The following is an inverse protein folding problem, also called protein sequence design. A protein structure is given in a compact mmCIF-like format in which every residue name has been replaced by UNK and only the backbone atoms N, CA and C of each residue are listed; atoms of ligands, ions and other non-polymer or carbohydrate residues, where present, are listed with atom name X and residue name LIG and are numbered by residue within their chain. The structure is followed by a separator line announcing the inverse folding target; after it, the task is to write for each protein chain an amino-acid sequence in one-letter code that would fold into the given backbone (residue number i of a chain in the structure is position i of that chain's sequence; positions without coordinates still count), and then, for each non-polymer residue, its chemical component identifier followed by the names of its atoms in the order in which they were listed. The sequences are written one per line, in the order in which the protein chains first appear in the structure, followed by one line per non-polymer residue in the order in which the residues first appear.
data_IF_258661308065
#
_entry.id   IF_258661308065
#
_cell.length_a   1.000
_cell.length_b   1.000
_cell.length_c   1.000
_cell.angle_alpha   90.00
_cell.angle_beta   90.00
_cell.angle_gamma   90.00
#
_symmetry.space_group_name_H-M   'P 1'
#
loop_
_entity.id
_entity.type
_entity.pdbx_description
1 polymer ?
#
# COMPACT_ATOMS: atom_id res chain seq x y z
N UNK A 1 -10.28 -23.93 45.27
CA UNK A 1 -9.25 -22.95 43.89
C UNK A 1 -9.93 -23.96 42.84
N UNK A 2 -10.52 -24.14 42.19
CA UNK A 2 -10.94 -24.30 41.09
C UNK A 2 -10.52 -23.71 40.12
N UNK A 3 -9.21 -23.48 39.26
CA UNK A 3 -8.86 -22.72 37.82
C UNK A 3 -9.70 -23.27 36.92
N UNK A 4 -10.74 -22.50 36.16
CA UNK A 4 -11.79 -23.14 35.24
C UNK A 4 -10.33 -22.57 33.92
N UNK A 5 -9.27 -22.89 33.67
CA UNK A 5 -8.89 -22.50 32.50
C UNK A 5 -9.94 -22.48 31.12
N UNK A 6 -10.31 -21.45 30.90
CA UNK A 6 -11.54 -21.50 29.41
C UNK A 6 -10.76 -21.59 28.55
N UNK A 7 -10.21 -22.97 27.88
CA UNK A 7 -9.70 -23.57 27.08
C UNK A 7 -10.74 -22.60 25.47
N UNK A 8 -10.52 -21.78 25.31
CA UNK A 8 -10.88 -21.20 23.98
C UNK A 8 -10.51 -21.70 22.97
N UNK A 9 -11.35 -23.25 22.07
CA UNK A 9 -11.16 -23.42 20.95
C UNK A 9 -10.98 -22.69 19.74
N UNK A 10 -9.74 -22.57 19.60
CA UNK A 10 -9.36 -21.63 18.59
C UNK A 10 -10.61 -21.76 17.38
N UNK A 11 -11.00 -20.45 16.93
CA UNK A 11 -11.87 -19.90 16.25
C UNK A 11 -11.18 -20.30 14.69
N UNK A 12 -11.49 -21.44 13.86
CA UNK A 12 -11.21 -21.42 12.47
C UNK A 12 -11.03 -20.34 11.13
N UNK A 13 -11.73 -19.46 12.28
CA UNK A 13 -11.56 -18.10 11.35
C UNK A 13 -10.23 -17.39 11.49
N UNK A 14 -9.69 -17.03 13.17
CA UNK A 14 -8.75 -17.30 13.63
C UNK A 14 -7.38 -17.31 13.43
N UNK A 15 -7.62 -18.99 12.96
CA UNK A 15 -6.30 -19.33 12.44
C UNK A 15 -6.12 -19.65 11.29
N UNK A 16 -7.29 -19.15 10.16
CA UNK A 16 -7.34 -18.93 9.07
C UNK A 16 -6.40 -17.37 8.65
N UNK A 17 -6.95 -16.31 9.59
CA UNK A 17 -6.52 -14.91 9.10
C UNK A 17 -4.45 -15.20 10.42
N UNK A 18 -4.34 -15.64 10.95
CA UNK A 18 -3.27 -15.99 11.25
C UNK A 18 -2.29 -16.73 9.86
N UNK A 19 -2.50 -17.73 9.29
CA UNK A 19 -2.54 -17.94 8.32
C UNK A 19 -1.82 -16.91 7.21
N UNK A 20 -2.85 -16.51 6.88
CA UNK A 20 -2.76 -15.18 5.85
C UNK A 20 -1.66 -14.47 6.11
N UNK A 21 -1.56 -14.17 7.95
CA UNK A 21 -0.09 -12.78 8.41
C UNK A 21 0.90 -13.96 8.12
N UNK A 22 1.01 -15.06 8.38
CA UNK A 22 2.17 -15.77 8.37
C UNK A 22 2.76 -15.77 7.12
N UNK A 23 1.61 -16.26 6.33
CA UNK A 23 2.60 -16.52 4.55
C UNK A 23 2.82 -15.34 4.36
N UNK A 24 2.25 -13.91 4.60
CA UNK A 24 2.43 -12.63 4.15
C UNK A 24 3.93 -12.16 4.62
N UNK A 25 4.19 -12.43 5.50
CA UNK A 25 5.52 -12.40 6.35
C UNK A 25 6.89 -13.04 5.86
N UNK A 26 6.50 -14.69 5.47
CA UNK A 26 6.89 -15.78 4.95
C UNK A 26 7.70 -15.03 3.95
N UNK A 27 7.05 -14.86 2.98
CA UNK A 27 7.39 -14.19 1.86
C UNK A 27 7.78 -12.71 1.62
N UNK A 28 7.85 -11.99 2.66
CA UNK A 28 8.17 -10.94 2.94
C UNK A 28 9.33 -10.78 3.35
N UNK A 29 10.03 -11.15 3.99
CA UNK A 29 11.30 -11.68 4.66
C UNK A 29 12.28 -11.60 3.45
N UNK A 30 11.90 -11.90 1.93
CA UNK A 30 13.00 -11.23 1.10
C UNK A 30 12.84 -10.09 0.53
N UNK A 31 13.27 -9.14 1.34
CA UNK A 31 13.59 -7.79 0.50
C UNK A 31 14.29 -7.98 -0.69
N UNK A 32 13.85 -7.34 -1.50
CA UNK A 32 14.83 -7.21 -2.94
C UNK A 32 16.39 -6.80 -3.00
N UNK A 33 16.77 -7.23 -1.96
CA UNK A 33 18.43 -6.70 -2.19
C UNK A 33 19.21 -6.57 -3.14
N UNK A 34 18.90 -7.85 -4.25
CA UNK A 34 19.31 -7.80 -5.49
C UNK A 34 18.79 -6.33 -6.19
N UNK A 35 19.76 -5.81 -7.27
CA UNK A 35 19.81 -4.75 -7.93
C UNK A 35 18.41 -5.42 -8.93
N UNK A 36 17.45 -4.68 -9.55
CA UNK A 36 17.01 -4.74 -11.23
C UNK A 36 18.07 -5.64 -12.13
N UNK A 37 17.28 -6.25 -12.88
CA UNK A 37 18.01 -6.16 -13.77
C UNK A 37 18.06 -5.84 -14.66
N UNK A 38 17.70 -4.35 -15.21
CA UNK A 38 17.96 -3.28 -15.87
C UNK A 38 19.28 -2.32 -15.56
N UNK A 39 18.66 -2.17 -13.82
CA UNK A 39 20.34 -1.59 -13.54
C UNK A 39 21.05 -2.43 -13.82
N UNK A 40 21.59 -3.82 -13.07
CA UNK A 40 22.55 -4.28 -13.17
C UNK A 40 23.06 -4.18 -14.76
N UNK A 41 22.24 -4.29 -15.92
CA UNK A 41 22.33 -4.44 -17.04
C UNK A 41 22.99 -2.95 -17.93
N UNK A 42 22.62 -2.29 -17.34
CA UNK A 42 23.67 -0.89 -17.29
C UNK A 42 24.23 -0.65 -16.88
N UNK A 43 24.88 -0.83 -15.01
CA UNK A 43 25.98 -1.27 -14.74
C UNK A 43 27.06 -1.68 -15.27
N UNK A 44 26.73 -3.17 -16.34
CA UNK A 44 27.81 -3.78 -17.23
C UNK A 44 27.76 -3.07 -18.21
N UNK A 45 27.54 -2.37 -18.96
CA UNK A 45 27.18 -2.13 -20.22
C UNK A 45 28.17 -0.81 -19.94
N UNK A 46 28.42 0.09 -18.65
CA UNK A 46 29.18 1.32 -18.67
C UNK A 46 30.39 1.02 -17.80
N UNK A 47 30.61 -0.32 -17.10
CA UNK A 47 31.82 -0.73 -16.58
C UNK A 47 31.65 -0.38 -15.83
N UNK A 48 30.59 -0.55 -14.47
CA UNK A 48 30.50 0.45 -13.25
C UNK A 48 30.55 -0.48 -12.21
N UNK A 49 32.31 -0.57 -11.49
CA UNK A 49 32.36 -1.34 -10.40
C UNK A 49 31.89 -1.59 -8.93
N UNK A 50 30.66 -0.29 -8.60
CA UNK A 50 30.24 0.05 -7.65
C UNK A 50 28.56 0.24 -7.66
N UNK A 51 27.88 -0.16 -6.45
CA UNK A 51 26.23 0.04 -6.46
C UNK A 51 26.57 1.73 -6.78
N UNK A 52 27.50 2.78 -5.66
CA UNK A 52 27.34 4.15 -5.70
C UNK A 52 27.30 4.44 -6.24
N UNK A 53 28.21 4.41 -7.77
CA UNK A 53 28.90 4.60 -8.65
C UNK A 53 27.19 4.15 -9.99
N UNK A 54 26.87 3.11 -9.63
CA UNK A 54 25.71 3.09 -10.35
C UNK A 54 24.88 4.23 -10.19
N UNK A 55 24.04 4.04 -8.87
CA UNK A 55 23.35 5.17 -8.12
C UNK A 55 23.64 6.60 -8.81
N UNK A 56 25.03 7.56 -8.43
CA UNK A 56 25.35 8.59 -9.13
C UNK A 56 25.24 8.50 -10.55
N UNK A 57 25.67 7.36 -11.45
CA UNK A 57 26.08 7.33 -12.84
C UNK A 57 24.27 7.98 -13.59
N UNK A 58 23.39 6.68 -13.09
CA UNK A 58 22.12 7.05 -13.49
C UNK A 58 21.09 8.37 -13.15
N UNK A 59 21.62 8.94 -11.17
CA UNK A 59 21.02 10.25 -11.33
C UNK A 59 22.05 11.23 -12.41
N UNK A 60 22.23 11.24 -12.72
CA UNK A 60 23.87 12.38 -13.84
C UNK A 60 22.76 11.79 -14.62
N UNK A 61 22.57 10.67 -15.41
CA UNK A 61 21.90 10.60 -16.80
C UNK A 61 20.58 11.44 -16.93
N UNK A 62 19.58 11.07 -15.59
CA UNK A 62 18.33 12.04 -15.17
C UNK A 62 18.39 13.27 -15.12
N UNK A 63 19.27 14.35 -14.58
CA UNK A 63 19.03 15.44 -14.11
C UNK A 63 20.34 15.97 -14.45
N UNK A 64 21.39 16.01 -15.41
CA UNK A 64 22.35 16.52 -15.95
C UNK A 64 23.32 17.35 -14.66
N UNK A 65 23.20 17.11 -13.81
CA UNK A 65 24.04 17.70 -12.13
C UNK A 65 24.45 16.40 -11.57
N UNK A 66 25.95 16.98 -10.68
CA UNK A 66 26.18 15.99 -9.78
C UNK A 66 25.01 15.78 -8.37
N UNK A 67 24.90 14.16 -8.10
CA UNK A 67 23.81 13.92 -6.83
C UNK A 67 24.40 13.97 -5.45
N UNK A 68 23.42 14.89 -4.49
CA UNK A 68 23.96 14.77 -3.52
C UNK A 68 23.56 13.65 -2.57
N UNK A 69 23.73 13.61 -1.13
CA UNK A 69 23.73 12.10 -0.49
C UNK A 69 22.38 11.74 -0.39
N UNK A 70 21.28 12.64 -0.85
CA UNK A 70 20.02 12.21 -0.71
C UNK A 70 19.41 11.86 -2.00
N UNK A 71 19.82 12.42 -2.92
CA UNK A 71 19.96 12.23 -4.84
C UNK A 71 20.58 10.53 -4.72
N UNK A 72 21.51 10.08 -4.32
CA UNK A 72 21.64 8.62 -4.46
C UNK A 72 21.03 7.56 -3.43
N UNK A 73 20.38 8.53 -2.35
CA UNK A 73 19.46 7.48 -1.60
C UNK A 73 18.15 7.20 -2.60
N UNK A 74 17.99 8.26 -2.94
CA UNK A 74 16.23 7.84 -3.86
C UNK A 74 16.70 6.82 -5.03
N UNK A 75 18.05 7.15 -5.86
CA UNK A 75 18.14 6.23 -6.81
C UNK A 75 18.45 4.72 -6.63
N UNK A 76 18.78 4.35 -5.23
CA UNK A 76 19.10 3.50 -4.26
C UNK A 76 17.55 2.45 -4.34
N UNK A 77 16.80 2.94 -4.10
CA UNK A 77 15.82 2.95 -3.38
C UNK A 77 14.38 2.52 -4.47
N UNK A 78 14.85 3.25 -5.70
CA UNK A 78 14.39 3.01 -7.17
C UNK A 78 14.76 1.93 -7.91
N UNK A 79 16.07 1.26 -7.39
CA UNK A 79 16.93 0.28 -7.89
C UNK A 79 16.79 -1.30 -7.01
N UNK A 80 16.40 -0.92 -5.81
CA UNK A 80 15.56 -1.93 -4.87
C UNK A 80 14.32 -2.08 -5.23
N UNK A 81 13.51 -1.34 -5.80
CA UNK A 81 12.19 -1.43 -6.05
C UNK A 81 11.68 -1.06 -4.70
N UNK A 82 11.88 -0.44 -4.14
CA UNK A 82 11.84 -0.06 -2.35
C UNK A 82 10.53 1.15 -2.24
N UNK A 83 10.66 2.23 -3.60
CA UNK A 83 10.09 3.32 -3.72
C UNK A 83 9.74 3.39 -5.63
N UNK A 84 8.09 3.57 -5.51
CA UNK A 84 8.29 4.35 -6.98
C UNK A 84 9.03 5.99 -7.23
N UNK A 85 9.03 6.17 -8.93
CA UNK A 85 9.26 7.59 -9.05
C UNK A 85 8.23 8.30 -8.50
N UNK A 86 7.89 9.61 -8.22
CA UNK A 86 6.91 10.63 -7.75
C UNK A 86 5.77 10.57 -8.89
N UNK A 87 6.45 10.53 -10.43
CA UNK A 87 5.40 11.10 -11.71
C UNK A 87 5.83 10.13 -12.98
N UNK A 88 4.87 9.93 -13.87
CA UNK A 88 5.39 8.96 -14.99
C UNK A 88 6.23 9.41 -15.57
N UNK A 89 6.43 10.58 -15.50
CA UNK A 89 7.28 11.29 -16.39
C UNK A 89 9.45 11.17 -15.98
N UNK A 90 8.89 10.95 -14.66
CA UNK A 90 9.95 10.86 -13.69
C UNK A 90 10.58 9.35 -13.79
N UNK A 91 9.24 7.91 -13.84
CA UNK A 91 9.91 7.07 -14.46
C UNK A 91 10.09 6.82 -15.62
N UNK A 92 10.00 7.59 -16.97
CA UNK A 92 10.17 7.40 -18.15
C UNK A 92 11.71 7.93 -17.72
N UNK A 93 12.12 9.23 -17.49
CA UNK A 93 13.23 9.74 -17.50
C UNK A 93 14.17 9.10 -16.84
N UNK A 94 13.67 8.38 -15.25
CA UNK A 94 14.88 6.67 -14.90
C UNK A 94 14.63 5.77 -15.97
N UNK A 95 13.93 4.94 -16.68
CA UNK A 95 14.07 4.40 -17.92
C UNK A 95 15.23 5.08 -18.86
N UNK A 96 14.96 6.21 -18.84
CA UNK A 96 16.53 6.63 -20.52
C UNK A 96 17.39 6.76 -19.81
N UNK A 97 17.62 7.03 -18.43
CA UNK A 97 19.22 7.35 -18.15
C UNK A 97 19.24 5.77 -18.02
N UNK A 98 18.70 4.89 -18.10
CA UNK A 98 19.20 3.32 -17.90
C UNK A 98 19.35 2.97 -19.57
N UNK A 99 19.32 3.67 -20.45
CA UNK A 99 19.78 3.77 -21.87
C UNK A 99 18.53 2.51 -22.20
N UNK A 100 17.21 2.49 -21.83
CA UNK A 100 15.86 1.70 -22.07
C UNK A 100 15.70 3.24 -22.86
N UNK A 101 14.80 1.65 -24.22
CA UNK A 101 13.79 2.53 -25.58
C UNK A 101 12.88 1.52 -25.75
N UNK A 102 12.00 1.83 -26.46
CA UNK A 102 11.03 0.84 -27.34
C UNK A 102 10.32 -0.16 -26.14
N UNK A 103 10.32 -1.81 -26.85
CA UNK A 103 9.93 -2.33 -25.68
C UNK A 103 10.79 -2.55 -24.11
N UNK A 104 11.93 -2.26 -24.37
CA UNK A 104 12.90 -2.25 -23.21
C UNK A 104 12.69 -1.31 -22.11
N UNK A 105 12.04 -0.08 -22.57
CA UNK A 105 11.35 0.77 -21.51
C UNK A 105 10.38 0.51 -21.39
N UNK A 106 9.56 -0.15 -22.06
CA UNK A 106 8.11 -0.27 -21.69
C UNK A 106 8.02 -1.58 -20.45
N UNK A 107 8.70 -2.56 -20.96
CA UNK A 107 8.99 -3.87 -20.11
C UNK A 107 9.51 -3.44 -18.70
N UNK A 108 10.42 -2.40 -18.61
CA UNK A 108 10.80 -1.80 -17.18
C UNK A 108 9.88 -0.87 -16.58
N UNK A 109 9.19 -0.58 -17.28
CA UNK A 109 7.99 0.71 -16.51
C UNK A 109 6.44 0.05 -16.34
N UNK A 110 6.42 -1.12 -16.94
CA UNK A 110 5.33 -2.02 -16.84
C UNK A 110 5.84 -3.24 -15.64
N UNK A 111 6.78 -4.15 -16.18
CA UNK A 111 6.98 -4.84 -15.30
C UNK A 111 7.40 -4.97 -14.07
N UNK A 112 8.58 -3.90 -13.65
CA UNK A 112 9.10 -3.58 -12.92
C UNK A 112 8.92 -2.31 -11.69
N UNK A 113 8.53 -1.45 -12.48
CA UNK A 113 8.31 -0.29 -11.64
C UNK A 113 6.59 -0.73 -11.50
N UNK A 114 5.80 -0.52 -12.47
CA UNK A 114 4.32 -0.14 -11.97
C UNK A 114 3.50 -1.69 -11.73
N UNK A 115 4.08 -3.03 -11.74
CA UNK A 115 3.26 -3.99 -12.56
C UNK A 115 2.36 -4.01 -13.04
N UNK A 116 2.09 -3.07 -13.84
CA UNK A 116 0.92 -3.13 -15.22
C UNK A 116 0.75 -3.96 -16.20
N UNK A 117 -0.38 -4.51 -16.12
CA UNK A 117 -0.35 -5.06 -17.56
C UNK A 117 -0.94 -4.45 -18.83
N UNK A 118 -0.68 -2.97 -18.72
CA UNK A 118 -1.01 -2.23 -20.23
C UNK A 118 0.20 -1.94 -20.47
N UNK A 119 0.51 -1.58 -21.84
CA UNK A 119 1.65 -0.79 -21.94
C UNK A 119 1.54 0.37 -21.61
N UNK A 120 2.98 0.89 -20.78
CA UNK A 120 3.12 1.86 -20.56
C UNK A 120 2.99 3.59 -21.36
N UNK A 121 2.58 3.35 -22.46
CA UNK A 121 2.34 4.53 -23.38
C UNK A 121 0.57 4.30 -23.09
N UNK A 122 -0.38 3.70 -22.98
CA UNK A 122 -1.83 4.03 -23.03
C UNK A 122 -2.38 3.65 -21.51
N UNK A 123 -1.36 4.56 -20.90
CA UNK A 123 -2.34 4.83 -19.13
C UNK A 123 -3.80 5.49 -19.97
N UNK A 124 -5.08 4.31 -19.06
CA UNK A 124 -6.21 5.27 -19.00
C UNK A 124 -6.07 6.42 -18.27
N UNK A 125 -6.71 6.86 -18.83
CA UNK A 125 -7.64 8.46 -17.53
C UNK A 125 -7.83 7.64 -16.94
N UNK A 126 -7.21 7.32 -15.34
CA UNK A 126 -7.95 7.15 -14.33
C UNK A 126 -8.59 8.10 -13.36
N UNK A 127 -7.94 9.40 -13.68
CA UNK A 127 -8.59 10.41 -12.56
C UNK A 127 -10.47 10.56 -12.38
N UNK A 128 -11.17 10.61 -14.14
CA UNK A 128 -12.42 10.31 -14.31
C UNK A 128 -13.16 8.88 -13.15
N UNK A 129 -12.27 7.52 -13.81
CA UNK A 129 -12.81 6.29 -13.15
C UNK A 129 -12.51 6.50 -11.21
N UNK A 130 -11.54 6.60 -11.20
CA UNK A 130 -11.79 6.99 -9.34
C UNK A 130 -12.60 7.59 -8.94
N UNK A 131 -12.58 9.06 -9.59
CA UNK A 131 -13.73 10.20 -8.73
C UNK A 131 -15.13 9.48 -8.65
N UNK A 132 -15.50 8.62 -10.14
CA UNK A 132 -16.65 8.21 -10.01
C UNK A 132 -17.01 6.89 -8.56
N UNK A 133 -15.99 6.26 -8.88
CA UNK A 133 -16.08 4.92 -7.31
C UNK A 133 -15.95 5.78 -6.19
N UNK A 134 -15.15 6.85 -6.16
CA UNK A 134 -14.84 7.48 -4.81
C UNK A 134 -16.66 8.77 -4.83
N UNK A 135 -17.14 8.85 -5.55
CA UNK A 135 -18.46 9.81 -5.43
C UNK A 135 -19.35 8.11 -4.70
N UNK A 136 -19.26 7.31 -5.66
CA UNK A 136 -20.46 5.95 -5.11
C UNK A 136 -20.29 5.81 -4.06
N UNK A 137 -19.11 5.53 -3.36
CA UNK A 137 -18.24 5.56 -2.06
C UNK A 137 -19.17 6.24 -1.27
N UNK A 138 -18.88 7.73 -1.48
CA UNK A 138 -19.02 8.74 -0.55
C UNK A 138 -20.83 8.93 -0.14
N UNK A 139 -21.53 8.56 -1.52
CA UNK A 139 -23.03 8.16 -1.57
C UNK A 139 -23.82 7.01 -0.62
N UNK A 140 -22.94 5.94 -0.40
CA UNK A 140 -23.07 5.07 0.41
C UNK A 140 -22.65 4.89 1.57
N UNK A 141 -22.23 6.18 2.69
CA UNK A 141 -21.98 6.28 3.83
C UNK A 141 -23.33 6.92 4.72
N UNK A 142 -23.70 5.89 5.78
CA UNK A 142 -24.76 5.93 6.29
C UNK A 142 -24.63 7.35 7.03
N UNK A 143 -26.11 8.44 7.22
CA UNK A 143 -26.66 9.28 8.02
C UNK A 143 -25.78 8.40 9.50
N UNK A 144 -25.65 7.52 10.05
CA UNK A 144 -25.15 7.54 11.49
C UNK A 144 -23.93 7.75 11.84
N UNK A 145 -22.78 7.73 10.57
CA UNK A 145 -21.68 7.15 10.41
C UNK A 145 -21.35 8.92 10.23
N UNK A 146 -21.88 9.64 9.61
CA UNK A 146 -21.92 11.43 9.28
C UNK A 146 -22.24 11.63 10.58
N UNK A 147 -22.97 11.36 11.04
CA UNK A 147 -23.37 12.35 12.44
C UNK A 147 -22.09 11.64 13.45
N UNK A 148 -21.57 10.70 13.80
CA UNK A 148 -20.61 9.90 14.47
C UNK A 148 -19.01 11.22 14.21
N UNK A 149 -19.06 10.91 12.98
CA UNK A 149 -18.12 12.18 12.47
C UNK A 149 -18.04 13.74 12.24
N UNK A 150 -19.28 14.07 12.92
CA UNK A 150 -19.49 15.56 12.89
C UNK A 150 -20.27 15.71 11.32
N UNK A 151 -20.23 15.53 10.61
CA UNK A 151 -20.78 15.64 9.23
C UNK A 151 -21.89 15.81 8.75
N UNK A 152 -22.87 16.95 8.16
CA UNK A 152 -23.86 17.55 8.07
C UNK A 152 -24.33 16.13 6.83
N UNK A 153 -25.22 15.50 6.90
CA UNK A 153 -25.98 14.70 5.25
C UNK A 153 -26.01 16.05 4.19
N UNK A 154 -25.57 15.55 2.94
CA UNK A 154 -25.16 16.08 2.04
C UNK A 154 -24.04 16.76 1.34
N UNK A 155 -23.39 16.86 3.00
CA UNK A 155 -21.94 17.90 2.86
C UNK A 155 -20.63 16.51 2.74
N UNK A 156 -21.14 15.25 1.97
CA UNK A 156 -19.70 14.30 2.22
C UNK A 156 -19.11 14.55 1.71
N UNK A 157 -19.53 14.90 0.09
CA UNK A 157 -18.17 15.69 -0.86
C UNK A 157 -17.03 16.40 -0.24
N UNK A 158 -17.67 17.79 0.63
CA UNK A 158 -16.62 18.11 0.87
C UNK A 158 -15.50 17.80 1.99
N UNK A 159 -16.06 16.88 2.65
CA UNK A 159 -15.72 16.19 3.47
C UNK A 159 -15.37 14.48 3.12
N UNK A 160 -15.05 14.81 2.11
CA UNK A 160 -14.57 13.11 1.12
C UNK A 160 -13.19 12.54 1.94
N UNK A 161 -12.46 13.41 1.34
CA UNK A 161 -11.01 13.17 2.28
C UNK A 161 -10.91 12.76 3.74
N UNK A 162 -12.09 13.94 4.71
CA UNK A 162 -12.03 13.07 5.85
C UNK A 162 -12.60 11.71 6.23
N UNK A 163 -13.64 11.72 5.57
CA UNK A 163 -14.31 10.29 5.56
C UNK A 163 -13.69 8.68 5.37
N UNK A 164 -13.11 9.26 4.16
CA UNK A 164 -11.90 7.70 3.62
C UNK A 164 -10.97 7.10 4.45
N UNK A 165 -10.34 8.57 5.25
CA UNK A 165 -9.63 8.70 5.73
C UNK A 165 -9.52 7.55 7.04
N UNK A 166 -11.04 8.26 7.26
CA UNK A 166 -11.75 7.90 8.74
C UNK A 166 -12.14 6.04 8.98
N UNK A 167 -12.72 5.87 7.89
CA UNK A 167 -12.86 4.30 7.28
C UNK A 167 -11.26 3.57 7.04
N UNK A 168 -10.23 4.43 6.73
CA UNK A 168 -9.09 3.32 7.01
C UNK A 168 -8.31 3.45 7.97
N UNK A 169 -8.32 4.34 8.90
CA UNK A 169 -8.21 4.20 10.32
C UNK A 169 -9.30 3.32 11.33
N UNK A 170 -9.85 2.74 10.73
CA UNK A 170 -11.10 2.00 11.08
C UNK A 170 -10.52 0.40 10.95
N UNK A 171 -9.58 0.58 10.17
CA UNK A 171 -9.34 -0.94 9.56
C UNK A 171 -8.21 -1.27 10.37
N UNK A 172 -7.17 -0.34 10.83
CA UNK A 172 -5.94 -0.51 11.07
C UNK A 172 -6.02 -0.97 12.65
N UNK A 173 -5.43 -1.93 13.62
CA UNK A 173 -5.41 -2.02 14.64
C UNK A 173 -4.48 -1.36 15.65
N UNK A 174 -5.54 -0.41 16.31
CA UNK A 174 -5.05 1.31 16.71
C UNK A 174 -6.04 0.74 18.16
N UNK A 175 -5.00 1.33 18.94
CA UNK A 175 -5.73 2.02 20.81
C UNK A 175 -6.53 2.64 20.17
N UNK A 176 -7.48 2.73 21.57
CA UNK A 176 -8.39 4.20 21.13
C UNK A 176 -7.74 5.41 21.57
N UNK A 177 -6.69 5.92 22.48
CA UNK A 177 -5.94 6.46 22.55
C UNK A 177 -5.08 7.44 21.17
N UNK A 178 -4.52 5.70 20.38
CA UNK A 178 -3.88 6.24 19.11
C UNK A 178 -4.75 6.58 18.33
N UNK A 179 -5.92 6.31 18.38
CA UNK A 179 -7.17 6.32 17.37
C UNK A 179 -7.05 7.80 17.56
N UNK A 180 -8.07 8.22 18.33
CA UNK A 180 -7.95 10.11 18.62
C UNK A 180 -7.15 10.45 18.32
N UNK A 181 -5.87 10.54 18.38
CA UNK A 181 -4.83 11.35 17.92
C UNK A 181 -4.57 11.20 16.68
N UNK A 182 -4.54 10.20 15.56
CA UNK A 182 -4.72 9.97 14.06
C UNK A 182 -5.43 10.75 13.64
N UNK A 183 -6.76 10.76 14.35
CA UNK A 183 -8.01 11.46 14.17
C UNK A 183 -7.65 12.78 14.05
N UNK A 184 -6.87 13.45 15.07
CA UNK A 184 -6.92 14.93 15.11
C UNK A 184 -5.80 15.46 14.30
N UNK A 185 -4.94 14.31 14.53
CA UNK A 185 -3.62 14.98 13.58
C UNK A 185 -3.76 15.05 12.67
N UNK A 186 -3.93 14.10 11.32
CA UNK A 186 -4.44 13.88 9.98
C UNK A 186 -5.68 14.55 9.23
N UNK A 187 -7.12 14.92 9.78
CA UNK A 187 -7.93 15.40 9.53
C UNK A 187 -7.51 16.99 9.05
N UNK A 188 -6.48 17.61 9.28
CA UNK A 188 -5.86 19.09 8.57
C UNK A 188 -4.15 19.05 8.24
N UNK A 189 -3.92 17.34 8.40
CA UNK A 189 -2.76 17.19 7.54
C UNK A 189 -2.71 17.55 5.65
N UNK A 190 -1.89 18.52 5.65
CA UNK A 190 -1.51 19.14 4.39
C UNK A 190 -0.96 18.39 3.03
N UNK A 191 0.23 17.37 3.77
CA UNK A 191 0.93 16.07 3.59
C UNK A 191 -0.28 15.17 3.41
N UNK A 192 -0.96 14.35 3.79
CA UNK A 192 -2.85 13.80 2.98
C UNK A 192 -3.49 14.49 1.80
N UNK A 193 -3.99 15.59 1.90
CA UNK A 193 -4.33 16.33 0.97
C UNK A 193 -3.56 16.37 -0.09
N UNK A 194 -2.37 16.37 -0.64
CA UNK A 194 -1.48 16.68 -1.58
C UNK A 194 -1.38 14.81 -2.11
N UNK A 195 -1.52 13.56 -1.28
CA UNK A 195 -1.12 12.83 -1.64
C UNK A 195 -2.97 12.02 -1.95
N UNK A 196 -3.66 12.72 -1.06
CA UNK A 196 -5.57 12.35 -2.07
C UNK A 196 -5.55 13.09 -3.38
N UNK A 197 -5.19 13.70 -3.37
CA UNK A 197 -5.49 14.78 -4.72
C UNK A 197 -4.86 14.25 -5.77
N UNK A 198 -3.60 13.30 -5.54
CA UNK A 198 -2.95 12.73 -6.51
C UNK A 198 -3.33 11.69 -6.76
N UNK A 199 -4.02 10.45 -5.93
CA UNK A 199 -5.15 9.58 -6.37
C UNK A 199 -6.36 9.88 -7.51
N UNK A 200 -6.55 10.77 -6.93
CA UNK A 200 -7.48 11.23 -8.57
C UNK A 200 -7.20 12.24 -9.67
N UNK A 201 -5.71 12.84 -9.75
CA UNK A 201 -5.39 13.14 -10.63
C UNK A 201 -4.64 12.66 -11.59
N UNK A 202 -4.38 13.15 -13.54
CA UNK A 202 -4.08 12.73 -14.29
C UNK A 202 -2.69 13.39 -14.51
N UNK A 203 -1.53 12.34 -14.96
CA UNK A 203 -1.48 10.67 -14.70
C UNK A 203 -0.59 10.15 -13.90
N UNK A 204 -1.47 9.96 -12.20
CA UNK A 204 -0.94 9.64 -11.22
C UNK A 204 0.18 8.20 -11.24
N UNK A 205 1.43 8.24 -10.95
CA UNK A 205 1.67 6.40 -10.48
C UNK A 205 1.30 6.34 -9.19
N UNK A 206 0.06 5.46 -9.56
CA UNK A 206 -0.34 4.60 -8.31
C UNK A 206 0.36 2.83 -8.58
N UNK A 207 0.55 2.80 -7.26
CA UNK A 207 1.84 1.96 -6.48
C UNK A 207 0.41 1.01 -6.90
N UNK A 208 0.23 -0.81 -7.20
CA UNK A 208 -0.23 -1.51 -7.40
C UNK A 208 -1.20 -1.60 -5.52
N UNK A 209 -0.16 -1.28 -4.50
CA UNK A 209 -0.50 -1.45 -3.30
C UNK A 209 -1.78 -0.60 -2.60
N UNK A 210 -1.03 0.98 -2.85
CA UNK A 210 -2.02 1.61 -3.14
C UNK A 210 -3.46 1.90 -3.92
N UNK A 211 -3.11 1.03 -5.30
CA UNK A 211 -4.54 0.97 -5.89
C UNK A 211 -5.87 -0.39 -4.86
N UNK A 212 -4.90 -1.08 -4.62
CA UNK A 212 -5.31 -2.28 -4.00
C UNK A 212 -6.15 -2.08 -2.13
N UNK A 213 -5.47 -0.62 -1.66
CA UNK A 213 -6.31 -0.07 -0.51
C UNK A 213 -7.57 0.50 -1.20
N UNK A 214 -7.30 1.70 -1.81
CA UNK A 214 -8.26 2.35 -2.16
C UNK A 214 -9.51 1.50 -2.98
N UNK A 215 -9.33 0.40 -3.64
CA UNK A 215 -10.37 -0.28 -4.22
C UNK A 215 -11.08 -1.32 -2.97
N UNK A 216 -10.61 -1.37 -2.41
CA UNK A 216 -10.77 -2.13 -0.99
C UNK A 216 -11.94 -1.10 -0.10
N UNK A 217 -10.99 -0.05 -0.26
CA UNK A 217 -12.22 1.34 0.80
C UNK A 217 -13.10 1.65 -0.24
N UNK A 218 -12.81 1.53 -1.23
CA UNK A 218 -14.52 2.20 -2.06
C UNK A 218 -15.33 1.33 -2.49
N UNK A 219 -14.50 0.07 -2.52
CA UNK A 219 -15.74 -0.88 -2.77
C UNK A 219 -16.57 -1.72 -1.59
N UNK A 220 -15.73 -1.43 -0.22
CA UNK A 220 -16.61 -1.92 0.92
C UNK A 220 -18.01 -1.69 1.08
N UNK A 221 -18.83 -2.42 1.67
CA UNK A 221 -18.42 -4.24 1.73
C UNK A 221 -18.74 -5.00 0.63
N UNK A 222 -18.96 -4.57 -0.56
CA UNK A 222 -19.51 -5.31 -1.68
C UNK A 222 -18.09 -5.93 -2.41
N UNK A 223 -17.11 -5.63 -2.04
CA UNK A 223 -15.78 -6.25 -3.03
C UNK A 223 -15.57 -7.65 -2.71
N UNK A 224 -15.39 -8.43 -3.64
CA UNK A 224 -15.39 -9.75 -4.32
C UNK A 224 -14.07 -9.46 -4.93
N UNK A 225 -13.46 -10.71 -5.11
CA UNK A 225 -12.15 -10.67 -5.94
C UNK A 225 -12.51 -10.75 -7.87
N UNK A 226 -13.37 -10.77 -8.19
CA UNK A 226 -13.67 -10.52 -9.76
C UNK A 226 -14.00 -8.99 -9.48
N UNK A 227 -14.53 -8.59 -8.81
CA UNK A 227 -14.83 -6.72 -8.78
C UNK A 227 -13.64 -6.25 -8.74
N UNK A 228 -12.78 -6.72 -7.83
CA UNK A 228 -11.27 -5.88 -7.33
C UNK A 228 -10.19 -6.53 -9.13
N UNK A 229 -10.15 -7.49 -9.37
CA UNK A 229 -9.42 -8.09 -10.21
C UNK A 229 -10.25 -6.53 -11.78
N UNK A 230 -11.29 -6.42 -11.81
CA UNK A 230 -11.80 -6.08 -13.15
C UNK A 230 -11.39 -4.67 -12.97
N UNK A 231 -11.19 -3.80 -11.37
CA UNK A 231 -11.00 -2.45 -11.29
C UNK A 231 -9.60 -2.40 -11.71
N UNK A 232 -8.54 -3.53 -10.90
CA UNK A 232 -7.34 -3.71 -10.85
C UNK A 232 -7.34 -3.67 -12.70
N UNK A 233 -7.86 -4.19 -13.84
CA UNK A 233 -7.72 -4.44 -14.58
C UNK A 233 -7.62 -2.75 -15.57
N UNK A 234 -8.85 -2.47 -15.26
CA UNK A 234 -9.11 -1.24 -15.37
C UNK A 234 -8.50 0.17 -15.45
N UNK A 235 -7.44 -0.11 -13.95
CA UNK A 235 -6.35 0.92 -13.58
C UNK A 235 -4.99 0.53 -14.35
N UNK A 236 -4.92 -0.96 -15.23
CA UNK A 236 -3.97 -1.16 -15.68
C UNK A 236 -2.98 -2.45 -14.96
N UNK A 237 -3.28 -2.63 -13.84
CA UNK A 237 -2.60 -3.77 -13.13
C UNK A 237 -2.61 -5.12 -13.60
N UNK A 238 -2.30 -6.02 -13.28
CA UNK A 238 -2.68 -7.86 -13.78
C UNK A 238 -3.49 -7.99 -12.72
N UNK A 239 -4.62 -9.04 -12.18
CA UNK A 239 -5.20 -9.74 -11.70
C UNK A 239 -4.58 -10.28 -10.53
N UNK A 240 -5.58 -10.12 -9.13
CA UNK A 240 -4.87 -10.84 -8.09
C UNK A 240 -4.02 -12.57 -8.69
N UNK A 241 -2.82 -12.55 -7.63
CA UNK A 241 -2.43 -13.71 -7.99
C UNK A 241 -1.34 -14.58 -6.80
N UNK A 242 -2.37 -15.60 -6.24
CA UNK A 242 -1.70 -15.93 -4.86
C UNK A 242 -0.33 -16.90 -5.52
N UNK A 243 0.30 -16.41 -5.95
CA UNK A 243 1.80 -17.03 -5.97
C UNK A 243 3.07 -16.01 -6.34
N UNK A 244 1.83 -14.76 -6.57
CA UNK A 244 3.12 -13.32 -7.36
C UNK A 244 3.99 -12.74 -5.86
N UNK A 245 4.93 -13.49 -5.75
CA UNK A 245 5.76 -12.91 -4.33
C UNK A 245 6.33 -11.18 -5.01
N UNK A 246 5.31 -10.18 -4.02
CA UNK A 246 5.78 -8.92 -4.25
C UNK A 246 6.08 -8.61 -3.21
N UNK A 247 7.52 -8.30 -2.60
CA UNK A 247 7.31 -7.77 -1.30
C UNK A 247 6.28 -7.75 0.53
N UNK A 248 6.04 -9.24 -0.05
CA UNK A 248 5.11 -10.34 1.22
C UNK A 248 3.76 -9.70 0.48
N UNK A 249 3.34 -11.48 -0.05
CA UNK A 249 2.43 -11.74 -0.29
C UNK A 249 1.18 -11.02 -0.26
N UNK A 250 0.87 -9.59 -0.85
CA UNK A 250 -0.58 -9.02 -0.48
C UNK A 250 -1.83 -9.48 -1.23
N UNK A 251 -1.72 -10.20 -2.46
CA UNK A 251 -2.70 -10.71 -3.23
C UNK A 251 -3.04 -11.74 -2.54
N UNK A 252 -2.33 -12.58 -2.38
CA UNK A 252 -2.58 -13.82 -0.97
C UNK A 252 -3.54 -13.74 -0.03
N UNK A 253 -2.93 -12.69 0.55
CA UNK A 253 -3.65 -12.03 2.01
C UNK A 253 -5.14 -11.84 1.34
N UNK A 254 -5.50 -10.65 0.51
CA UNK A 254 -6.25 -10.03 0.09
C UNK A 254 -7.47 -11.20 -0.35
N UNK A 255 -7.00 -12.07 -1.24
CA UNK A 255 -8.13 -13.24 -1.37
C UNK A 255 -8.44 -13.69 -0.63
N UNK A 256 -7.64 -14.54 1.21
CA UNK A 256 -8.14 -15.25 2.14
C UNK A 256 -8.86 -13.83 2.36
N UNK A 257 -8.58 -12.90 2.76
CA UNK A 257 -9.59 -11.86 3.35
C UNK A 257 -10.92 -11.78 2.72
N UNK A 258 -11.00 -11.57 1.52
CA UNK A 258 -12.33 -11.73 0.80
C UNK A 258 -12.84 -13.14 0.73
N UNK A 259 -12.51 -14.19 0.72
CA UNK A 259 -13.02 -15.38 0.87
C UNK A 259 -13.77 -15.79 2.44
N UNK A 260 -12.72 -14.95 3.66
CA UNK A 260 -13.58 -15.15 4.84
C UNK A 260 -14.64 -14.26 4.81
N UNK A 261 -14.59 -12.99 4.74
CA UNK A 261 -15.61 -12.05 4.41
C UNK A 261 -17.31 -12.36 3.44
N UNK A 262 -16.62 -12.90 2.59
CA UNK A 262 -17.61 -13.63 1.82
C UNK A 262 -18.53 -14.60 2.15
N UNK A 263 -17.34 -15.61 3.13
CA UNK A 263 -18.41 -16.83 3.91
C UNK A 263 -19.02 -16.45 4.88
N UNK A 264 -18.94 -14.96 5.18
CA UNK A 264 -20.00 -14.47 6.57
C UNK A 264 -20.91 -13.34 6.27
N UNK A 265 -20.98 -13.11 5.01
CA UNK A 265 -21.59 -11.68 4.22
C UNK A 265 -23.09 -12.40 5.01
N UNK A 266 -24.18 -11.24 5.38
CA UNK A 266 -25.30 -11.49 5.63
C UNK A 266 -26.08 -10.79 5.21
N UNK A 267 -26.08 -10.15 3.65
CA UNK A 267 -26.99 -9.32 3.04
C UNK A 267 -27.09 -8.24 3.94
N UNK A 268 -26.55 -8.17 5.04
CA UNK A 268 -26.73 -6.96 5.51
C UNK A 268 -25.38 -5.32 5.10
N UNK A 269 -25.36 -4.62 4.10
CA UNK A 269 -24.62 -4.05 4.01
C UNK A 269 -23.74 -3.17 5.48
N UNK A 270 -24.49 -2.70 5.93
CA UNK A 270 -23.61 -2.35 7.22
C UNK A 270 -23.46 -3.04 8.06
N UNK A 271 -23.61 -4.10 7.96
CA UNK A 271 -23.34 -5.28 9.08
C UNK A 271 -21.69 -5.74 8.44
N UNK A 272 -21.95 -6.33 7.20
CA UNK A 272 -20.86 -6.42 6.54
C UNK A 272 -19.62 -5.86 6.25
N UNK A 273 -19.66 -4.31 6.29
CA UNK A 273 -19.22 -3.30 5.77
C UNK A 273 -18.15 -3.08 7.53
N UNK A 274 -18.69 -3.04 8.38
CA UNK A 274 -18.20 -3.50 9.68
C UNK A 274 -17.10 -4.57 10.09
N UNK A 275 -18.02 -5.71 9.53
CA UNK A 275 -16.80 -6.97 9.78
C UNK A 275 -15.83 -7.17 8.84
N UNK A 276 -15.80 -6.51 7.33
CA UNK A 276 -14.67 -6.07 6.63
C UNK A 276 -13.87 -5.25 7.25
N UNK A 277 -14.43 -4.20 8.20
CA UNK A 277 -13.21 -3.53 8.48
C UNK A 277 -12.24 -4.11 10.14
N UNK A 278 -13.34 -4.87 10.53
CA UNK A 278 -12.74 -5.87 11.60
C UNK A 278 -11.78 -7.00 11.19
N UNK A 279 -12.10 -7.82 9.86
CA UNK A 279 -11.18 -8.52 9.48
C UNK A 279 -10.26 -7.69 8.79
N UNK A 280 -9.90 -6.73 8.20
CA UNK A 280 -8.63 -5.76 8.11
C UNK A 280 -7.87 -5.66 9.33
N UNK A 281 -8.65 -4.62 10.11
CA UNK A 281 -7.93 -4.34 11.43
C UNK A 281 -7.44 -6.01 12.17
N UNK A 282 -7.85 -7.32 12.36
CA UNK A 282 -7.51 -8.83 13.04
C UNK A 282 -6.29 -9.18 11.85
N UNK A 283 -6.66 -8.80 11.20
CA UNK A 283 -5.26 -8.75 10.13
C UNK A 283 -3.81 -7.84 10.59
N UNK A 284 -4.18 -6.84 10.53
CA UNK A 284 -3.03 -5.94 10.72
C UNK A 284 -2.78 -5.88 12.50
N UNK A 285 -2.99 -6.30 13.13
CA UNK A 285 -3.05 -7.26 14.30
C UNK A 285 -2.27 -8.00 14.54
N UNK A 286 -2.76 -9.22 13.75
CA UNK A 286 -1.72 -9.97 13.80
C UNK A 286 -0.25 -10.32 13.11
N UNK A 287 -0.06 -8.96 12.12
CA UNK A 287 0.69 -8.90 11.10
C UNK A 287 1.43 -8.31 12.52
N UNK A 288 1.27 -6.91 13.04
CA UNK A 288 1.92 -6.30 14.25
C UNK A 288 2.46 -7.14 15.18
N UNK A 289 1.54 -8.24 15.66
CA UNK A 289 2.14 -8.83 16.92
C UNK A 289 3.41 -9.87 16.62
N UNK A 290 3.32 -10.48 15.17
CA UNK A 290 4.39 -11.18 14.74
C UNK A 290 5.55 -10.11 13.99
N UNK A 291 5.27 -9.36 13.92
CA UNK A 291 6.33 -8.35 13.47
C UNK A 291 7.19 -8.23 14.79
N UNK A 292 6.51 -7.50 15.71
CA UNK A 292 7.07 -7.39 17.15
C UNK A 292 8.21 -8.87 17.61
N UNK A 293 6.96 -9.87 17.59
CA UNK A 293 7.88 -11.33 17.90
C UNK A 293 9.13 -11.10 17.03
N UNK A 294 9.48 -10.92 15.89
CA UNK A 294 10.50 -10.90 14.95
C UNK A 294 11.04 -9.63 15.59
N UNK A 295 11.28 -8.58 15.69
CA UNK A 295 11.99 -7.96 16.65
C UNK A 295 12.65 -8.34 17.92
N UNK A 296 11.72 -8.87 18.81
CA UNK A 296 12.49 -9.46 19.78
C UNK A 296 13.66 -11.02 19.61
N UNK A 297 12.84 -11.51 18.98
CA UNK A 297 13.48 -12.90 18.37
C UNK A 297 15.13 -12.35 17.61
N UNK A 298 15.39 -11.06 17.57
CA UNK A 298 16.60 -10.63 16.35
C UNK A 298 17.00 -10.77 15.41
N UNK A 299 15.15 -10.93 14.95
CA UNK A 299 15.44 -11.10 13.30
C UNK A 299 15.44 -10.02 12.61
N UNK A 300 16.40 -8.72 12.09
CA UNK A 300 16.86 -7.72 11.93
C UNK A 300 15.99 -7.77 10.29
N UNK A 301 15.55 -8.48 10.09
CA UNK A 301 14.30 -8.74 8.80
C UNK A 301 12.87 -7.80 9.32
N UNK A 302 12.55 -9.08 10.07
CA UNK A 302 11.13 -8.52 11.01
C UNK A 302 10.99 -6.85 11.11
N UNK A 303 11.71 -6.24 11.64
CA UNK A 303 12.08 -4.99 11.85
C UNK A 303 11.32 -3.67 10.62
N UNK A 304 11.86 -4.19 9.63
CA UNK A 304 11.43 -3.24 8.39
C UNK A 304 10.81 -3.69 7.78
N UNK A 305 9.83 -4.59 7.56
CA UNK A 305 8.74 -5.73 7.19
C UNK A 305 7.50 -4.64 7.74
N UNK A 306 7.39 -4.20 8.79
CA UNK A 306 6.66 -4.03 9.85
C UNK A 306 6.27 -2.55 9.45
N UNK A 307 7.30 -1.73 9.02
CA UNK A 307 6.88 -0.32 8.31
C UNK A 307 6.11 -0.43 6.91
N UNK A 308 5.99 -1.02 6.02
CA UNK A 308 5.51 -1.49 4.96
C UNK A 308 4.68 -2.33 4.69
N UNK A 309 4.29 -3.22 5.51
CA UNK A 309 3.20 -4.28 5.57
C UNK A 309 2.08 -4.00 6.49
N UNK A 310 1.32 -2.53 6.97
CA UNK A 310 0.46 -2.31 7.24
C UNK A 310 -0.43 -2.16 6.51
N UNK A 311 -0.91 -2.91 6.02
CA UNK A 311 -1.88 -2.81 4.91
C UNK A 311 -3.50 -2.09 4.65
N UNK A 312 -3.15 -1.17 5.00
CA UNK A 312 -4.68 0.21 5.28
C UNK A 312 -3.99 1.47 5.61
N UNK A 313 -2.09 1.11 5.78
CA UNK A 313 -1.82 2.19 5.87
C UNK A 313 -1.19 3.26 5.19
N UNK A 314 -1.40 4.12 4.36
CA UNK A 314 -1.54 5.50 3.65
C UNK A 314 -0.05 5.94 4.15
N UNK A 315 1.15 6.64 2.92
CA UNK A 315 2.27 7.13 3.73
C UNK A 315 2.36 8.24 4.41
N UNK A 316 1.43 9.03 4.62
CA UNK A 316 1.29 9.83 5.21
C UNK A 316 0.69 9.65 6.93
N UNK A 317 0.26 8.42 6.93
CA UNK A 317 -0.30 8.09 8.37
C UNK A 317 1.09 7.72 9.60
N UNK A 318 2.44 8.92 9.34
CA UNK A 318 3.33 9.29 10.57
C UNK A 318 4.92 8.66 9.46
N UNK A 319 5.30 9.53 8.69
CA UNK A 319 6.91 9.80 8.77
C UNK A 319 7.34 11.13 9.80
N UNK A 320 7.20 10.81 10.80
CA UNK A 320 7.31 12.01 11.95
C UNK A 320 8.22 11.60 13.27
N UNK A 321 9.42 11.76 12.83
CA UNK A 321 11.13 11.53 13.63
C UNK A 321 10.83 11.08 15.21
N UNK A 322 11.20 9.68 15.24
CA UNK A 322 11.34 9.51 16.64
C UNK A 322 12.93 9.73 16.34
N UNK A 323 13.81 10.56 16.55
CA UNK A 323 14.73 11.03 16.36
C UNK A 323 15.37 12.28 17.19
N UNK A 324 15.26 12.22 18.35
CA UNK A 324 15.77 13.49 19.36
C UNK A 324 15.28 12.77 20.91
N UNK A 325 15.87 12.14 21.41
CA UNK A 325 15.76 11.91 22.80
C UNK A 325 16.61 12.51 23.50
N UNK A 326 16.42 13.26 24.80
CA UNK A 326 17.13 13.49 25.68
C UNK A 326 18.25 13.93 25.43
N UNK A 327 19.40 14.69 25.30
CA UNK A 327 20.55 14.99 25.92
C UNK A 327 21.01 16.36 26.33
N UNK A 328 21.65 16.73 26.69
CA UNK A 328 21.89 17.99 27.72
C UNK A 328 20.82 18.95 28.29
#
# INVERSE_FOLDING_TARGET
MGLEIQKTLPDSRTDRMRQLAEACLAGGRARKTESSPFFEAYARRRGLKSRRALDAAVFRAMYGREPQRQDIQRVRFWRLGQHLPRSREEAVLLGRALDLSGADLNAFLTEELCFSSLRFGASPDNGPFLSSLFREYLCQIPPKRLCLLGIEAGKQRHYGRHILYADAIDCIALSPEVRRVHYREHLYSQNFSGEFKKYFSEPALLSRETALRLLLLLLMPDVDADALNAHLKRLGFAALNPARAWNGHADAAVLGILEIADSQKTGRREADKERMKELLSEYDRLLVKKLVQAKADGDGCGQRLARSLRFMKFRSFGEERHGKEHRG
#
